data_IF_381684765867
#
_entry.id   IF_381684765867
#
_cell.length_a   1.000
_cell.length_b   1.000
_cell.length_c   1.000
_cell.angle_alpha   90.00
_cell.angle_beta   90.00
_cell.angle_gamma   90.00
#
_symmetry.space_group_name_H-M   'P 1'
#
loop_
_entity.id
_entity.type
_entity.pdbx_description
1 polymer ?
#
# COMPACT_ATOMS: atom_id res chain seq x y z
N UNK A 1 -11.90 4.73 12.78
CA UNK A 1 -11.31 3.69 12.20
C UNK A 1 -10.10 4.06 11.47
N UNK A 2 -9.06 3.04 11.60
CA UNK A 2 -7.59 3.40 10.95
C UNK A 2 -7.87 2.17 9.75
N UNK A 3 -7.58 1.91 8.76
CA UNK A 3 -7.05 0.91 7.98
C UNK A 3 -5.83 1.00 7.35
N UNK A 4 -4.32 0.07 6.85
CA UNK A 4 -3.32 -0.08 6.27
C UNK A 4 -3.77 -0.72 5.25
N UNK A 5 -2.98 -0.17 4.28
CA UNK A 5 -2.88 -0.38 2.95
C UNK A 5 -0.70 -0.67 2.41
N UNK A 6 -0.77 -2.09 2.51
CA UNK A 6 0.39 -2.02 1.53
C UNK A 6 1.06 -2.66 0.56
N UNK A 7 2.17 -1.94 -0.33
CA UNK A 7 2.46 -2.25 -1.17
C UNK A 7 3.74 -2.88 -1.53
N UNK A 8 3.69 -4.13 -1.75
CA UNK A 8 5.27 -4.94 -1.32
C UNK A 8 6.08 -4.90 -1.87
N UNK A 9 6.15 -4.32 -2.82
CA UNK A 9 7.41 -3.85 -3.77
C UNK A 9 8.64 -2.88 -3.40
N UNK A 10 9.87 -3.68 -3.81
CA UNK A 10 11.35 -2.88 -3.69
C UNK A 10 10.98 -1.76 -3.44
N UNK A 11 9.80 -0.88 -4.10
CA UNK A 11 10.16 0.84 -3.98
C UNK A 11 8.55 0.95 -3.18
N UNK A 12 8.05 -0.03 -2.95
CA UNK A 12 6.78 -0.02 -2.37
C UNK A 12 6.69 1.08 -0.66
N UNK A 13 5.69 0.48 -0.53
CA UNK A 13 5.29 1.71 0.86
C UNK A 13 4.14 0.81 1.84
N UNK A 14 4.18 1.39 2.94
CA UNK A 14 3.20 1.19 3.67
C UNK A 14 2.24 2.52 4.15
N UNK A 15 0.79 2.14 4.24
CA UNK A 15 0.10 3.73 3.85
C UNK A 15 -1.02 3.14 5.36
N UNK A 16 -1.13 3.84 6.35
CA UNK A 16 -2.53 4.35 6.92
C UNK A 16 -3.56 5.30 7.25
N UNK A 17 -4.74 4.68 6.67
CA UNK A 17 -5.66 5.66 6.89
C UNK A 17 -5.98 6.14 8.03
N UNK A 18 -6.96 6.81 8.60
CA UNK A 18 -7.71 7.02 9.40
C UNK A 18 -9.47 7.34 8.54
N UNK A 19 -10.82 7.26 9.14
CA UNK A 19 -11.66 7.31 8.70
C UNK A 19 -11.93 8.74 9.35
N UNK A 20 -11.30 9.32 9.71
CA UNK A 20 -11.60 11.12 10.50
C UNK A 20 -11.44 11.64 9.25
N UNK A 21 -10.77 11.45 8.13
CA UNK A 21 -10.96 12.27 6.89
C UNK A 21 -9.95 12.01 6.19
N UNK A 22 -9.64 12.63 5.08
CA UNK A 22 -8.66 12.77 4.20
C UNK A 22 -7.17 13.44 4.47
N UNK A 23 -7.19 14.27 5.76
CA UNK A 23 -6.14 14.64 6.63
C UNK A 23 -5.24 13.76 6.98
N UNK A 24 -5.38 12.60 7.59
CA UNK A 24 -4.73 11.54 8.43
C UNK A 24 -4.64 10.69 7.50
N UNK A 25 -3.11 10.85 7.04
CA UNK A 25 -2.33 9.92 6.13
C UNK A 25 -1.31 9.65 6.52
N UNK A 26 -0.63 8.68 7.00
CA UNK A 26 0.84 7.94 7.54
C UNK A 26 1.28 7.28 6.52
N UNK A 27 2.60 7.68 6.25
CA UNK A 27 3.16 7.16 5.01
C UNK A 27 4.55 6.25 5.29
N UNK A 28 4.96 5.27 4.86
CA UNK A 28 6.54 4.64 5.03
C UNK A 28 6.80 4.36 4.11
N UNK A 29 8.09 4.26 3.31
CA UNK A 29 8.63 3.40 2.33
C UNK A 29 9.61 2.49 2.75
N UNK A 30 8.71 1.58 2.16
CA UNK A 30 9.79 0.06 2.27
C UNK A 30 11.06 0.18 2.51
N UNK A 31 11.46 0.52 0.78
CA UNK A 31 12.46 0.50 0.70
C UNK A 31 13.72 1.40 1.66
N UNK A 32 13.37 2.17 2.36
CA UNK A 32 14.26 3.19 3.34
C UNK A 32 14.43 2.94 4.63
N UNK A 33 14.02 1.80 5.11
CA UNK A 33 13.98 1.05 6.84
C UNK A 33 14.03 -0.52 6.50
N UNK A 34 14.62 -0.88 8.07
CA UNK A 34 14.45 -2.39 8.14
C UNK A 34 12.75 -2.93 8.17
N UNK A 35 13.30 -4.17 8.71
CA UNK A 35 11.65 -4.61 8.69
C UNK A 35 11.17 -4.53 10.17
N UNK A 36 12.55 -4.54 10.85
CA UNK A 36 12.09 -4.03 12.53
C UNK A 36 11.61 -2.47 12.63
N UNK A 37 12.24 -1.62 11.72
CA UNK A 37 11.59 -0.38 11.92
C UNK A 37 10.49 -0.37 11.00
N UNK A 38 10.12 -0.52 10.32
CA UNK A 38 8.59 -0.73 9.60
C UNK A 38 7.55 -2.02 10.87
N UNK A 39 8.00 -2.73 11.58
CA UNK A 39 7.44 -3.02 12.19
C UNK A 39 6.49 -2.04 13.83
N UNK A 40 8.04 -1.60 13.99
CA UNK A 40 7.54 -0.76 15.10
C UNK A 40 6.81 0.32 14.53
N UNK A 41 6.88 1.07 13.01
CA UNK A 41 5.98 1.92 12.37
C UNK A 41 4.71 1.52 12.44
N UNK A 42 4.55 0.58 12.07
CA UNK A 42 3.40 -0.29 11.91
C UNK A 42 2.57 -0.25 13.22
N UNK A 43 3.21 -0.74 14.16
CA UNK A 43 2.69 -1.13 15.50
C UNK A 43 2.76 -0.05 16.43
N UNK A 44 3.45 1.39 16.55
CA UNK A 44 2.59 2.18 16.22
C UNK A 44 1.53 3.21 16.01
N UNK A 45 1.32 2.65 14.99
CA UNK A 45 -0.06 3.46 14.22
C UNK A 45 -1.28 2.62 14.59
N UNK A 46 -1.36 1.46 14.95
CA UNK A 46 -2.90 0.71 15.62
C UNK A 46 -3.56 0.68 14.80
N UNK A 47 -3.51 0.20 13.31
CA UNK A 47 -4.81 -0.14 11.94
C UNK A 47 -5.77 -1.35 12.70
N UNK A 48 -6.87 -1.13 12.54
CA UNK A 48 -7.74 -2.44 13.08
C UNK A 48 -7.85 -3.01 11.76
N UNK A 49 -7.27 -2.78 10.99
CA UNK A 49 -7.06 -3.72 9.78
C UNK A 49 -6.22 -3.58 9.00
N UNK A 50 -5.56 -4.31 8.28
CA UNK A 50 -4.19 -4.31 7.10
C UNK A 50 -4.46 -5.10 5.57
N UNK A 51 -4.58 -4.30 4.39
CA UNK A 51 -4.92 -4.87 3.41
C UNK A 51 -3.55 -4.67 2.81
N UNK A 52 -3.12 -5.89 1.92
CA UNK A 52 -1.84 -5.91 1.34
C UNK A 52 -1.63 -6.69 -0.13
N UNK A 53 -1.27 -6.03 -1.40
CA UNK A 53 -1.05 -6.15 -2.38
C UNK A 53 -1.03 -7.71 -2.93
N UNK A 54 -1.81 -8.15 -3.66
CA UNK A 54 -2.00 -9.65 -3.77
C UNK A 54 -1.33 -9.77 -5.44
N UNK A 55 0.07 -9.88 -5.51
CA UNK A 55 0.35 -9.91 -6.85
C UNK A 55 1.20 -11.59 -6.50
N UNK A 56 0.48 -12.34 -7.51
CA UNK A 56 1.04 -13.25 -8.08
C UNK A 56 2.71 -13.35 -9.02
N UNK A 57 3.37 -14.10 -9.33
CA UNK A 57 4.59 -14.19 -9.84
C UNK A 57 4.39 -13.68 -11.40
N UNK A 58 4.70 -12.87 -11.99
CA UNK A 58 4.15 -12.33 -12.78
C UNK A 58 4.94 -12.76 -14.27
N UNK A 59 4.28 -13.63 -15.59
CA UNK A 59 4.75 -14.12 -16.21
C UNK A 59 5.63 -12.86 -17.11
N UNK A 60 6.92 -13.49 -17.35
CA UNK A 60 7.68 -12.19 -18.02
C UNK A 60 8.93 -11.09 -17.26
N UNK A 61 8.82 -11.65 -15.97
CA UNK A 61 9.41 -11.35 -15.15
C UNK A 61 10.91 -12.42 -15.17
N UNK A 62 12.05 -11.90 -14.49
CA UNK A 62 13.41 -13.05 -14.15
C UNK A 62 12.79 -13.17 -12.94
N UNK A 63 13.40 -14.89 -12.53
CA UNK A 63 13.39 -15.08 -11.40
C UNK A 63 14.01 -14.76 -10.25
N UNK A 64 14.61 -13.99 -10.53
CA UNK A 64 15.64 -13.23 -9.16
C UNK A 64 14.24 -11.98 -8.77
N UNK A 65 13.91 -11.71 -9.62
CA UNK A 65 12.36 -10.62 -9.62
C UNK A 65 11.49 -11.12 -9.06
N UNK A 66 11.35 -12.24 -9.41
CA UNK A 66 9.87 -12.99 -8.99
C UNK A 66 10.10 -13.32 -7.40
N UNK A 67 11.14 -13.85 -7.39
CA UNK A 67 11.92 -14.29 -6.03
C UNK A 67 11.98 -13.03 -4.34
N UNK A 68 12.39 -11.87 -5.20
CA UNK A 68 12.81 -10.56 -4.53
C UNK A 68 11.28 -10.30 -3.96
N UNK A 69 10.51 -10.45 -4.83
CA UNK A 69 9.03 -9.90 -4.63
C UNK A 69 8.27 -10.60 -3.87
N UNK A 70 8.60 -12.31 -3.70
CA UNK A 70 8.14 -13.18 -2.69
C UNK A 70 8.78 -13.22 -1.73
N UNK A 71 9.89 -13.02 -1.62
CA UNK A 71 10.46 -12.40 0.02
C UNK A 71 9.99 -11.60 0.58
N UNK A 72 9.68 -10.23 -0.14
CA UNK A 72 9.87 -8.43 0.52
C UNK A 72 7.82 -9.05 0.82
N UNK A 73 7.03 -9.83 0.10
CA UNK A 73 5.60 -10.70 0.33
C UNK A 73 5.73 -10.87 1.77
N UNK A 74 6.41 -12.22 1.71
CA UNK A 74 6.82 -12.60 3.07
C UNK A 74 6.88 -12.10 3.98
N UNK A 75 7.55 -11.38 4.44
CA UNK A 75 8.11 -10.04 5.17
C UNK A 75 7.44 -9.03 5.75
N UNK A 76 6.04 -8.53 5.17
CA UNK A 76 5.67 -7.31 5.41
C UNK A 76 4.35 -8.24 5.69
N UNK A 77 4.16 -9.26 4.81
CA UNK A 77 2.59 -10.43 5.68
C UNK A 77 3.18 -10.45 7.53
N UNK A 78 4.09 -10.95 7.82
CA UNK A 78 4.61 -11.50 8.64
C UNK A 78 4.78 -10.23 10.03
N UNK A 79 5.56 -9.03 9.21
CA UNK A 79 5.59 -8.08 9.55
C UNK A 79 3.99 -7.17 10.27
N UNK A 80 2.80 -7.43 9.51
CA UNK A 80 1.68 -6.79 9.59
C UNK A 80 0.54 -7.95 10.65
N UNK A 81 0.94 -9.42 10.40
CA UNK A 81 0.61 -10.06 11.56
C UNK A 81 0.73 -9.78 13.35
N UNK A 82 2.32 -9.31 12.99
CA UNK A 82 3.07 -9.25 14.42
C UNK A 82 2.40 -8.12 15.05
N UNK A 83 2.09 -6.52 14.03
CA UNK A 83 2.07 -5.66 14.31
C UNK A 83 0.89 -5.37 15.17
N UNK A 84 -0.46 -6.50 14.26
CA UNK A 84 -1.81 -5.76 15.05
C UNK A 84 -2.72 -7.02 15.76
N UNK A 85 -1.60 -7.54 16.11
CA UNK A 85 -1.92 -8.34 17.28
C UNK A 85 -3.16 -9.17 17.49
N UNK A 86 -3.13 -9.98 16.06
CA UNK A 86 -4.37 -10.96 15.75
C UNK A 86 -5.27 -10.52 15.11
N UNK A 87 -5.40 -8.89 14.90
CA UNK A 87 -6.72 -8.34 13.71
C UNK A 87 -6.50 -8.82 12.30
N UNK A 88 -7.02 -8.62 11.39
CA UNK A 88 -7.60 -8.59 10.37
C UNK A 88 -6.25 -8.54 9.65
N UNK A 89 -5.57 -9.25 8.92
CA UNK A 89 -4.63 -9.09 7.27
C UNK A 89 -5.26 -9.76 5.85
N UNK A 90 -6.12 -9.01 5.45
CA UNK A 90 -6.25 -9.50 3.85
C UNK A 90 -5.60 -8.99 3.08
N UNK A 91 -6.15 -9.70 1.77
CA UNK A 91 -5.25 -9.28 0.39
C UNK A 91 -5.98 -9.30 -0.61
N UNK A 92 -5.59 -8.17 -1.43
CA UNK A 92 -6.41 -7.48 -2.34
C UNK A 92 -5.54 -7.45 -3.96
N UNK A 93 -5.69 -8.35 -5.22
CA UNK A 93 -5.46 -7.88 -6.17
C UNK A 93 -5.08 -6.45 -6.79
N UNK A 94 -4.31 -6.54 -7.60
CA UNK A 94 -3.94 -5.06 -8.26
C UNK A 94 -5.44 -4.48 -9.36
N UNK A 95 -5.89 -5.70 -9.95
CA UNK A 95 -6.98 -5.46 -10.76
C UNK A 95 -8.28 -4.86 -9.90
N UNK A 96 -8.48 -5.41 -8.92
CA UNK A 96 -9.26 -5.70 -7.94
C UNK A 96 -9.72 -4.20 -7.40
N UNK A 97 -8.73 -3.76 -6.75
CA UNK A 97 -8.55 -1.88 -5.85
C UNK A 97 -8.26 -1.33 -6.75
N UNK A 98 -7.80 -1.35 -8.33
CA UNK A 98 -7.49 -0.67 -9.63
C UNK A 98 -8.55 -0.06 -9.70
N UNK A 99 -9.33 -1.02 -10.21
CA UNK A 99 -10.97 -0.54 -10.76
C UNK A 99 -11.97 -0.11 -9.89
N UNK A 100 -11.50 -0.41 -8.46
CA UNK A 100 -12.10 -0.24 -7.56
C UNK A 100 -12.15 1.86 -7.18
N UNK A 101 -11.36 2.01 -7.18
CA UNK A 101 -10.50 3.43 -7.76
C UNK A 101 -10.74 4.45 -8.56
N UNK A 102 -11.35 3.55 -9.64
CA UNK A 102 -11.11 3.47 -11.05
C UNK A 102 -10.50 4.09 -12.06
N UNK A 103 -8.82 3.59 -12.19
CA UNK A 103 -8.43 3.18 -13.20
C UNK A 103 -9.29 2.74 -14.03
N UNK A 104 -8.76 3.58 -15.58
CA UNK A 104 -9.16 3.36 -16.70
C UNK A 104 -8.15 2.89 -17.62
N UNK A 105 -6.99 3.58 -17.33
CA UNK A 105 -5.77 3.32 -18.51
C UNK A 105 -4.55 1.40 -17.97
N UNK A 106 -4.46 1.42 -18.90
CA UNK A 106 -3.37 0.30 -18.95
C UNK A 106 -1.95 0.19 -19.25
N UNK A 107 -1.38 -0.74 -18.70
CA UNK A 107 0.50 -0.68 -18.81
C UNK A 107 0.85 0.51 -18.08
N UNK A 108 1.85 1.37 -18.76
CA UNK A 108 2.83 2.11 -17.64
C UNK A 108 2.03 3.30 -17.42
N UNK A 109 0.98 3.59 -18.28
CA UNK A 109 -0.32 5.05 -17.23
C UNK A 109 -0.47 4.74 -16.25
N UNK A 110 -1.12 3.15 -15.80
CA UNK A 110 -1.52 3.26 -14.63
C UNK A 110 -0.88 4.12 -13.42
N UNK A 111 -0.03 3.54 -12.98
CA UNK A 111 1.21 4.60 -12.24
C UNK A 111 0.79 6.08 -12.45
N UNK A 112 0.77 6.84 -12.96
CA UNK A 112 0.08 8.28 -13.27
C UNK A 112 -1.51 8.74 -12.68
N UNK A 113 -1.90 7.41 -13.39
CA UNK A 113 -3.40 7.42 -12.87
C UNK A 113 -3.51 7.45 -11.91
N UNK A 114 -3.10 6.29 -10.85
CA UNK A 114 -3.32 6.09 -9.56
C UNK A 114 -2.32 7.16 -9.00
N UNK A 115 -1.42 7.70 -9.08
CA UNK A 115 -1.13 9.25 -8.47
C UNK A 115 -2.06 10.46 -8.38
N UNK A 116 -2.88 10.15 -9.61
CA UNK A 116 -3.29 11.43 -9.99
C UNK A 116 -4.97 11.80 -9.98
N UNK A 117 -5.38 9.84 -9.12
CA UNK A 117 -6.52 9.62 -8.17
C UNK A 117 -5.91 9.96 -6.71
N UNK A 118 -5.00 9.66 -6.28
CA UNK A 118 -4.36 10.00 -5.13
C UNK A 118 -4.53 11.53 -5.22
N UNK A 119 -3.63 11.86 -5.59
CA UNK A 119 -3.74 13.41 -5.11
C UNK A 119 -5.04 13.91 -4.79
N UNK A 120 -5.97 13.65 -5.84
CA UNK A 120 -7.19 14.58 -5.63
C UNK A 120 -8.10 13.77 -4.58
N UNK A 121 -8.00 12.75 -4.11
CA UNK A 121 -8.77 12.38 -2.93
C UNK A 121 -8.15 12.98 -1.36
N UNK A 122 -6.73 12.63 -1.31
CA UNK A 122 -5.54 12.80 -0.80
C UNK A 122 -4.64 13.96 -0.63
N UNK A 123 -5.13 15.12 -1.07
CA UNK A 123 -3.73 15.97 -1.33
C UNK A 123 -2.95 16.23 -0.40
N UNK A 124 -2.92 16.36 1.15
CA UNK A 124 -1.99 16.02 1.68
C UNK A 124 -1.01 15.43 1.94
N UNK A 125 -1.11 13.81 0.62
CA UNK A 125 -0.19 12.92 0.92
C UNK A 125 0.84 13.51 0.25
N UNK A 126 1.88 12.93 1.04
CA UNK A 126 2.91 13.21 0.09
C UNK A 126 3.69 11.73 -0.81
N UNK A 127 3.35 12.02 -2.39
CA UNK A 127 3.34 11.32 -3.16
C UNK A 127 4.74 11.36 -4.03
N UNK A 128 5.63 12.39 -3.92
CA UNK A 128 7.04 12.62 -4.77
C UNK A 128 7.97 12.85 -3.90
N UNK A 129 8.81 12.46 -4.30
CA UNK A 129 10.33 12.59 -3.50
C UNK A 129 10.93 14.30 -3.71
N UNK A 130 12.07 14.10 -3.39
CA UNK A 130 12.59 16.03 -3.01
C UNK A 130 13.05 16.72 -4.67
N UNK A 131 13.39 15.61 -5.49
CA UNK A 131 13.37 16.46 -6.96
C UNK A 131 12.31 16.14 -7.33
N UNK A 132 10.78 16.15 -7.14
CA UNK A 132 9.93 15.94 -7.96
C UNK A 132 9.04 14.83 -8.48
N UNK A 133 10.43 13.58 -8.26
CA UNK A 133 9.64 11.98 -8.91
C UNK A 133 8.44 11.63 -8.22
N UNK A 134 7.54 11.17 -8.81
CA UNK A 134 6.73 10.09 -7.94
C UNK A 134 7.46 9.20 -7.77
N UNK A 135 7.00 8.47 -6.16
CA UNK A 135 6.88 7.40 -5.32
C UNK A 135 5.71 6.84 -5.57
N UNK A 136 5.72 5.79 -6.60
CA UNK A 136 4.38 5.49 -7.09
C UNK A 136 4.22 4.00 -5.99
N UNK A 137 4.72 3.66 -5.29
CA UNK A 137 4.73 3.05 -3.94
C UNK A 137 3.85 3.36 -2.90
N UNK A 138 4.09 5.04 -3.16
CA UNK A 138 3.07 5.13 -1.76
C UNK A 138 1.80 5.66 -2.10
N UNK A 139 1.51 6.10 -3.67
CA UNK A 139 0.31 6.07 -4.32
C UNK A 139 -0.50 4.85 -4.55
N UNK A 140 0.45 3.70 -4.24
CA UNK A 140 -0.06 2.38 -4.39
C UNK A 140 -0.99 2.09 -2.99
N UNK A 141 -0.10 1.97 -2.00
CA UNK A 141 -0.09 1.79 -0.81
C UNK A 141 -1.24 2.84 -0.12
N UNK A 142 -1.32 4.01 -0.74
CA UNK A 142 -2.67 4.90 -0.14
C UNK A 142 -4.12 4.63 -0.91
N UNK A 143 -4.04 3.97 -2.09
CA UNK A 143 -5.27 3.77 -2.70
C UNK A 143 -5.96 2.16 -2.42
N UNK A 144 -4.54 1.41 -2.08
CA UNK A 144 -4.87 0.07 -1.03
C UNK A 144 -5.70 0.28 -0.06
N UNK A 145 -5.00 1.26 0.55
CA UNK A 145 -5.96 1.83 2.28
C UNK A 145 -7.26 2.35 2.13
N UNK A 146 -7.43 3.06 0.86
CA UNK A 146 -8.34 3.67 0.47
C UNK A 146 -9.49 2.23 -0.13
N UNK A 147 -9.06 1.96 -0.91
CA UNK A 147 -10.17 0.52 -0.89
C UNK A 147 -10.56 -0.41 0.22
N UNK A 148 -9.54 -0.53 1.18
CA UNK A 148 -9.52 -1.17 2.29
C UNK A 148 -10.44 -0.26 3.33
N UNK A 149 -10.44 1.13 3.41
CA UNK A 149 -11.31 1.51 4.41
C UNK A 149 -13.22 1.13 3.53
N UNK A 150 -13.10 1.32 2.73
CA UNK A 150 -14.25 1.90 2.06
C UNK A 150 -15.23 0.18 2.17
N UNK A 151 -14.11 -0.73 2.26
CA UNK A 151 -14.86 -2.19 1.98
C UNK A 151 -15.13 -2.37 3.75
N UNK A 152 -14.40 -2.13 4.65
CA UNK A 152 -14.57 -2.15 6.32
C UNK A 152 -15.66 -1.13 6.36
N UNK A 153 -16.06 0.16 6.18
CA UNK A 153 -17.10 0.92 6.74
C UNK A 153 -18.68 0.44 5.84
N UNK A 154 -18.57 -0.63 5.17
CA UNK A 154 -19.66 -1.56 4.44
C UNK A 154 -20.38 -2.68 5.44
N UNK A 155 -19.05 -3.42 5.77
CA UNK A 155 -19.49 -4.48 6.24
C UNK A 155 -19.43 -4.17 8.14
#
# INVERSE_FOLDING_TARGET
MRVCGIDPGANGAICVLDSHGPAHVALLDLGKVTPFDAYQWLHKQQPNSVWIEDVHSLFGMSAKSNFGFGKNLGIVTAIAKIAINGQTVKTVTPKIWQKYVGVTVRGKAIKKQVAEIANILYPVANLYGKRGGLLDGRADALMIAHYGLNKEEKE
#
